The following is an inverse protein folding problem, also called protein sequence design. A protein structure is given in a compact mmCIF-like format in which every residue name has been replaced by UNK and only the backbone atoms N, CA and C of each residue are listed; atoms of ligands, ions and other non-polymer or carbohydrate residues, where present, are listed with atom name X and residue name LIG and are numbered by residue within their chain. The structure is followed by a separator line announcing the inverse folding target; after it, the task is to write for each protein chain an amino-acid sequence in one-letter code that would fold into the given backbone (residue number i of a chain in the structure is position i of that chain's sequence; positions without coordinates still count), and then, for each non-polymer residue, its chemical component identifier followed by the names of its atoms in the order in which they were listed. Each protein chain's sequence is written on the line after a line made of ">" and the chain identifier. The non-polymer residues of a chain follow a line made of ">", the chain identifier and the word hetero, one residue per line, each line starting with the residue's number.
data_IF_243916384517
#
_entry.id   IF_243916384517
#
_cell.length_a   1.000
_cell.length_b   1.000
_cell.length_c   1.000
_cell.angle_alpha   90.00
_cell.angle_beta   90.00
_cell.angle_gamma   90.00
#
_symmetry.space_group_name_H-M   'P 1'
#
loop_
_entity.id
_entity.type
_entity.pdbx_description
1 polymer ?
#
# COMPACT_ATOMS: atom_id res chain seq x y z
N UNK A 1 -10.15 15.07 43.96
CA UNK A 1 -9.91 13.98 43.45
C UNK A 1 -10.19 14.52 41.89
N UNK A 2 -9.31 14.29 41.20
CA UNK A 2 -9.09 15.12 39.85
C UNK A 2 -9.14 13.74 38.99
N UNK A 3 -10.19 13.26 38.03
CA UNK A 3 -9.54 12.17 37.00
C UNK A 3 -8.34 12.57 35.99
N UNK A 4 -7.59 11.61 36.16
CA UNK A 4 -6.60 11.56 34.84
C UNK A 4 -7.36 11.71 33.37
N UNK A 5 -7.01 12.89 32.62
CA UNK A 5 -7.63 12.80 31.26
C UNK A 5 -6.14 11.96 30.23
N UNK A 6 -6.43 10.23 30.29
CA UNK A 6 -5.34 9.86 29.80
C UNK A 6 -5.74 10.51 28.30
N UNK A 7 -4.73 10.83 27.86
CA UNK A 7 -4.64 11.77 26.28
C UNK A 7 -3.20 10.97 25.72
N UNK A 8 -3.86 9.63 24.99
CA UNK A 8 -2.60 8.94 24.61
C UNK A 8 -2.70 9.70 22.93
N UNK A 9 -1.97 10.60 23.37
CA UNK A 9 -1.26 10.84 22.05
C UNK A 9 -0.99 10.45 21.09
N UNK A 10 -1.69 10.09 20.30
CA UNK A 10 -1.54 9.09 19.03
C UNK A 10 0.16 8.69 18.66
N UNK A 11 0.54 7.59 18.65
CA UNK A 11 2.01 7.07 17.86
C UNK A 11 2.58 8.27 17.04
N UNK A 12 3.29 8.74 16.64
CA UNK A 12 3.74 9.96 15.65
C UNK A 12 3.87 8.73 14.54
N UNK A 13 3.00 8.33 13.99
CA UNK A 13 3.72 7.60 12.93
C UNK A 13 2.42 7.22 12.32
N UNK A 14 2.21 7.10 10.67
CA UNK A 14 1.06 6.25 9.70
C UNK A 14 1.05 4.88 10.17
N UNK A 15 -0.58 4.88 9.47
CA UNK A 15 -0.18 2.93 9.25
C UNK A 15 -0.31 2.93 7.39
N UNK A 16 0.65 1.56 7.16
CA UNK A 16 0.73 1.89 5.62
C UNK A 16 0.34 -0.05 5.33
N UNK A 17 -0.70 0.08 4.58
CA UNK A 17 -1.09 -1.61 4.07
C UNK A 17 0.33 -2.17 3.56
N UNK A 18 0.54 -3.23 3.97
CA UNK A 18 1.49 -4.16 3.81
C UNK A 18 1.22 -4.96 2.13
N UNK A 19 -0.06 -5.08 1.96
CA UNK A 19 -0.37 -5.67 1.06
C UNK A 19 -1.69 -4.94 0.64
N UNK A 20 -2.19 -4.76 -1.15
CA UNK A 20 -3.25 -4.61 -1.51
C UNK A 20 -2.98 -5.06 -2.93
N UNK A 21 -4.31 -5.19 -3.38
CA UNK A 21 -4.38 -6.78 -4.53
C UNK A 21 -5.68 -5.48 -5.39
N UNK A 22 -5.42 -5.05 -6.79
CA UNK A 22 -6.15 -4.08 -7.25
C UNK A 22 -7.36 -5.09 -7.70
N UNK A 23 -8.35 -4.79 -8.43
CA UNK A 23 -9.55 -5.30 -9.10
C UNK A 23 -10.73 -4.00 -9.51
N UNK A 24 -10.69 -4.03 -10.63
CA UNK A 24 -11.87 -3.18 -11.36
C UNK A 24 -13.15 -4.04 -12.04
N UNK A 25 -14.32 -3.36 -11.89
CA UNK A 25 -15.36 -3.55 -12.35
C UNK A 25 -15.19 -3.22 -13.71
N UNK A 26 -15.34 -4.14 -15.04
CA UNK A 26 -15.58 -3.69 -16.20
C UNK A 26 -16.72 -3.51 -16.73
N UNK A 27 -17.92 -2.42 -16.67
CA UNK A 27 -19.17 -2.64 -16.98
C UNK A 27 -19.48 -3.02 -18.24
N UNK A 28 -18.71 -2.80 -19.06
CA UNK A 28 -18.83 -3.27 -20.48
C UNK A 28 -18.95 -5.14 -20.81
N UNK A 29 -17.81 -5.45 -20.19
CA UNK A 29 -17.64 -6.74 -19.75
C UNK A 29 -18.58 -7.71 -18.36
N UNK A 30 -19.45 -7.01 -17.59
CA UNK A 30 -20.33 -7.37 -16.79
C UNK A 30 -19.22 -8.23 -15.57
N UNK A 31 -18.37 -7.87 -15.62
CA UNK A 31 -16.64 -9.02 -15.22
C UNK A 31 -16.03 -7.91 -14.05
N UNK A 32 -15.67 -8.57 -13.02
CA UNK A 32 -14.06 -8.03 -12.37
C UNK A 32 -13.15 -9.06 -12.97
N UNK A 33 -12.36 -7.31 -13.18
CA UNK A 33 -10.47 -7.84 -13.72
C UNK A 33 -9.76 -7.70 -12.62
N UNK A 34 -9.16 -9.09 -12.71
CA UNK A 34 -8.51 -8.74 -11.67
C UNK A 34 -6.59 -8.53 -11.53
N UNK A 35 -6.65 -7.23 -10.96
CA UNK A 35 -5.05 -6.36 -11.47
C UNK A 35 -3.75 -7.43 -10.98
N UNK A 36 -2.60 -6.24 -10.86
CA UNK A 36 -1.84 -6.64 -9.56
C UNK A 36 -1.81 -6.60 -8.51
N UNK A 37 -1.35 -7.21 -7.28
CA UNK A 37 -1.26 -7.08 -6.06
C UNK A 37 0.12 -6.83 -5.65
N UNK A 38 0.32 -5.29 -4.74
CA UNK A 38 1.25 -5.11 -4.22
C UNK A 38 1.67 -5.70 -3.02
N UNK A 39 3.39 -6.19 -2.75
CA UNK A 39 3.20 -6.25 -1.08
C UNK A 39 4.77 -5.33 -0.76
N UNK A 40 4.78 -4.75 0.44
CA UNK A 40 6.32 -4.59 1.08
C UNK A 40 7.20 -5.34 1.53
N UNK A 41 8.07 -5.71 1.07
CA UNK A 41 8.73 -7.16 1.33
C UNK A 41 10.38 -6.15 2.28
N UNK A 42 10.74 -4.94 1.51
CA UNK A 42 11.43 -4.42 2.74
C UNK A 42 11.26 -3.17 3.40
N UNK A 43 11.52 -2.52 4.37
CA UNK A 43 11.42 -0.98 4.52
C UNK A 43 13.26 -1.08 5.15
N UNK A 44 13.34 0.05 3.95
CA UNK A 44 15.04 0.33 4.15
C UNK A 44 15.77 -0.88 4.45
N UNK A 45 15.86 -1.74 3.32
CA UNK A 45 16.37 -2.83 3.10
C UNK A 45 16.11 -4.09 4.77
N UNK A 46 15.21 -3.76 5.51
CA UNK A 46 14.94 -4.48 6.46
C UNK A 46 13.67 -5.08 6.11
N UNK A 47 13.10 -6.75 6.87
CA UNK A 47 11.55 -7.14 6.74
C UNK A 47 10.64 -6.51 7.72
N UNK A 48 10.11 -5.91 6.98
CA UNK A 48 8.96 -5.27 8.10
C UNK A 48 8.12 -6.39 8.64
N UNK A 49 7.71 -5.23 10.30
CA UNK A 49 6.66 -5.80 10.71
C UNK A 49 5.41 -5.44 11.05
N UNK A 50 5.24 -6.67 10.11
CA UNK A 50 3.30 -7.12 9.74
C UNK A 50 2.51 -7.05 11.16
N UNK A 51 1.83 -5.97 11.45
CA UNK A 51 0.81 -6.19 12.60
C UNK A 51 -0.03 -7.36 11.78
N UNK A 52 -0.70 -7.53 13.12
CA UNK A 52 -2.32 -8.54 12.51
C UNK A 52 -2.90 -8.04 11.57
N UNK A 53 -3.57 -6.30 11.54
CA UNK A 53 -4.48 -5.91 10.65
C UNK A 53 -3.75 -5.58 9.54
N UNK A 54 -2.84 -6.26 9.24
CA UNK A 54 -2.13 -5.94 8.27
C UNK A 54 -1.28 -4.72 7.52
N UNK A 55 -1.07 -4.06 8.64
CA UNK A 55 -0.48 -3.19 8.37
C UNK A 55 0.98 -2.72 8.89
N UNK A 56 1.96 -1.77 8.66
CA UNK A 56 3.11 -1.32 8.77
C UNK A 56 2.98 0.11 9.86
N UNK A 57 4.06 -0.09 10.23
CA UNK A 57 3.85 1.71 10.95
C UNK A 57 5.20 2.54 10.61
N UNK A 58 4.60 3.36 9.63
CA UNK A 58 5.97 4.36 9.34
C UNK A 58 5.83 5.63 10.27
N UNK A 59 6.96 6.01 10.71
CA UNK A 59 7.15 7.84 10.88
C UNK A 59 6.83 8.08 10.14
N UNK A 60 6.22 9.30 10.73
CA UNK A 60 5.91 10.63 10.15
C UNK A 60 6.92 11.86 10.15
N UNK A 61 7.42 12.23 8.54
CA UNK A 61 8.38 13.16 8.54
C UNK A 61 9.14 12.99 8.02
N UNK A 62 9.41 11.58 7.91
CA UNK A 62 10.58 11.13 8.00
C UNK A 62 11.30 10.08 6.33
N UNK A 63 12.30 10.34 6.40
CA UNK A 63 12.49 9.32 4.70
C UNK A 63 12.79 7.96 4.85
N UNK A 64 12.27 7.32 3.85
CA UNK A 64 12.34 5.62 4.17
C UNK A 64 12.02 5.25 2.51
N UNK A 65 13.41 4.40 2.55
CA UNK A 65 12.98 3.36 1.01
C UNK A 65 12.14 1.73 1.71
N UNK A 66 11.24 2.00 0.73
CA UNK A 66 10.17 0.54 0.37
C UNK A 66 10.44 -0.32 -0.83
N UNK A 67 10.87 -1.32 -0.35
CA UNK A 67 11.06 -2.18 -1.21
C UNK A 67 9.51 -3.15 -1.43
N UNK A 68 9.29 -3.05 -2.57
CA UNK A 68 8.23 -3.58 -3.08
C UNK A 68 7.81 -4.51 -3.97
N UNK A 69 6.99 -5.74 -4.21
CA UNK A 69 6.82 -6.71 -5.12
C UNK A 69 5.56 -6.40 -5.79
N UNK A 70 5.51 -6.41 -6.47
CA UNK A 70 4.04 -6.29 -7.86
C UNK A 70 3.93 -8.00 -8.10
N UNK A 71 2.84 -8.77 -8.51
CA UNK A 71 2.13 -9.81 -9.08
C UNK A 71 1.15 -9.89 -9.78
N UNK A 72 0.86 -9.84 -10.82
CA UNK A 72 -0.45 -10.39 -10.89
C UNK A 72 -1.12 -12.00 -10.50
N UNK A 73 -2.66 -11.80 -10.88
CA UNK A 73 -2.94 -13.20 -10.42
C UNK A 73 -4.04 -13.50 -11.14
N UNK A 74 -4.82 -14.80 -11.52
CA UNK A 74 -5.28 -15.81 -11.71
C UNK A 74 -6.87 -15.05 -11.24
N UNK A 75 -7.82 -15.32 -11.46
CA UNK A 75 -9.54 -15.26 -11.02
C UNK A 75 -9.77 -15.82 -9.79
N UNK A 76 -8.88 -16.60 -9.42
CA UNK A 76 -8.94 -17.77 -8.02
C UNK A 76 -7.51 -16.58 -7.11
N UNK A 77 -6.86 -15.91 -7.24
CA UNK A 77 -6.63 -15.17 -6.38
C UNK A 77 -4.86 -15.73 -6.66
N UNK A 78 -4.86 -16.94 -7.21
CA UNK A 78 -3.30 -17.72 -7.54
C UNK A 78 -2.08 -16.63 -8.42
N UNK A 79 -1.28 -16.28 -8.17
CA UNK A 79 -0.25 -15.63 -8.51
C UNK A 79 0.42 -16.17 -10.05
N UNK A 80 0.45 -15.21 -10.71
CA UNK A 80 1.27 -15.25 -12.19
C UNK A 80 2.85 -14.81 -12.00
N UNK A 81 3.79 -15.81 -11.76
CA UNK A 81 5.16 -15.89 -11.51
C UNK A 81 5.51 -15.24 -12.51
N UNK A 82 5.74 -15.61 -13.58
CA UNK A 82 6.09 -14.63 -14.61
C UNK A 82 5.67 -13.50 -15.07
N UNK A 83 4.94 -12.73 -14.14
CA UNK A 83 4.96 -11.24 -13.76
C UNK A 83 5.04 -10.54 -12.53
N UNK A 84 6.03 -11.61 -11.61
CA UNK A 84 6.82 -10.65 -10.82
C UNK A 84 7.29 -9.66 -10.75
N UNK A 85 7.50 -8.81 -10.23
CA UNK A 85 8.47 -7.59 -10.43
C UNK A 85 8.30 -7.42 -9.29
N UNK A 86 9.88 -5.99 -8.82
CA UNK A 86 9.92 -5.70 -7.78
C UNK A 86 10.76 -4.11 -7.67
N UNK A 87 10.42 -3.41 -6.90
CA UNK A 87 10.71 -1.81 -7.47
C UNK A 87 10.94 -1.22 -6.21
N UNK A 88 11.67 0.30 -5.62
CA UNK A 88 12.12 0.53 -4.74
C UNK A 88 10.61 1.74 -4.38
N UNK A 89 9.88 2.26 -3.26
CA UNK A 89 9.09 3.23 -3.40
C UNK A 89 9.81 4.16 -2.27
N UNK A 90 9.81 5.76 -2.72
CA UNK A 90 10.51 6.30 -1.81
C UNK A 90 9.81 7.23 -1.30
N UNK A 91 9.51 7.12 0.10
CA UNK A 91 8.87 7.92 1.08
C UNK A 91 9.82 9.12 1.21
N UNK A 92 9.59 9.98 0.90
CA UNK A 92 9.89 11.87 1.45
C UNK A 92 9.35 12.19 2.97
N UNK A 93 9.63 13.10 3.31
CA UNK A 93 9.29 13.82 4.77
C UNK A 93 8.40 14.05 4.39
N UNK A 94 8.02 14.93 3.15
CA UNK A 94 6.87 15.31 2.67
C UNK A 94 5.88 14.17 2.43
N UNK A 95 5.69 13.03 2.40
CA UNK A 95 4.73 12.01 1.91
C UNK A 95 3.65 11.79 3.13
N UNK A 96 4.10 11.73 4.38
CA UNK A 96 3.72 11.31 5.61
C UNK A 96 3.85 12.55 6.66
N UNK A 97 2.99 13.97 6.18
CA UNK A 97 2.76 15.14 7.04
C UNK A 97 1.66 14.90 8.48
N UNK A 98 0.66 13.87 8.82
CA UNK A 98 -0.12 13.89 9.56
C UNK A 98 0.10 12.64 10.06
N UNK A 99 0.33 12.26 11.52
CA UNK A 99 0.36 10.99 12.21
C UNK A 99 -1.32 10.60 12.29
N UNK A 100 -1.52 9.34 12.63
CA UNK A 100 -2.67 8.33 12.72
C UNK A 100 -3.48 8.13 11.65
N UNK A 101 -3.30 8.50 9.94
CA UNK A 101 -3.34 8.17 8.75
C UNK A 101 -3.42 6.76 8.26
N UNK A 102 -4.46 6.45 7.62
CA UNK A 102 -3.95 5.11 6.95
C UNK A 102 -3.40 5.36 5.59
N UNK A 103 -2.99 4.43 4.90
CA UNK A 103 -2.61 4.61 3.50
C UNK A 103 -2.20 3.42 3.00
N UNK A 104 -2.28 3.39 1.25
CA UNK A 104 -2.38 2.15 0.87
C UNK A 104 -1.57 2.37 -0.57
N UNK A 105 -0.32 1.50 -0.61
CA UNK A 105 0.63 1.57 -2.05
C UNK A 105 -0.54 0.57 -3.11
N UNK A 106 -0.71 1.13 -3.99
CA UNK A 106 -1.34 0.53 -5.19
C UNK A 106 -0.05 -0.08 -6.08
N UNK A 107 -0.31 -1.43 -6.77
CA UNK A 107 0.63 -1.74 -7.61
C UNK A 107 1.06 -0.97 -9.20
N UNK A 108 0.10 -0.42 -9.48
CA UNK A 108 -0.74 0.51 -10.98
C UNK A 108 -1.74 1.41 -10.24
N UNK A 109 -1.60 2.20 -11.01
CA UNK A 109 -2.93 3.22 -11.46
C UNK A 109 -4.13 2.75 -11.41
N UNK A 110 -4.32 1.44 -12.24
CA UNK A 110 -5.51 0.99 -12.37
C UNK A 110 -5.05 -0.94 -13.08
N UNK A 111 -6.43 -1.29 -12.32
CA UNK A 111 -6.14 -3.18 -12.57
C UNK A 111 -6.24 -3.54 -14.14
N UNK A 112 -6.65 -2.91 -15.26
CA UNK A 112 -6.79 -3.17 -16.35
C UNK A 112 -5.84 -2.39 -16.85
N UNK A 113 -5.39 -2.63 -18.41
CA UNK A 113 -4.78 -2.35 -19.46
C UNK A 113 -2.97 -1.83 -19.26
N UNK A 114 -2.72 -2.36 -17.70
CA UNK A 114 -1.23 -1.82 -17.65
C UNK A 114 -0.63 -3.00 -17.49
N UNK A 115 0.95 -3.35 -17.48
CA UNK A 115 1.67 -4.24 -17.03
C UNK A 115 2.97 -3.45 -16.10
N UNK A 116 3.48 -4.02 -15.13
CA UNK A 116 4.45 -3.38 -14.50
C UNK A 116 4.18 -3.37 -13.16
N UNK A 117 4.93 -2.80 -12.21
CA UNK A 117 5.10 -2.16 -11.02
C UNK A 117 5.64 -1.00 -10.82
N UNK A 118 4.24 0.12 -10.65
CA UNK A 118 4.56 1.37 -10.38
C UNK A 118 3.47 1.77 -9.52
N UNK A 119 4.09 1.76 -8.48
CA UNK A 119 3.41 1.94 -7.47
C UNK A 119 2.73 3.44 -7.07
N UNK A 120 1.54 3.49 -6.47
CA UNK A 120 1.03 4.80 -6.62
C UNK A 120 0.46 4.81 -4.91
N UNK A 121 0.64 5.68 -4.16
CA UNK A 121 0.17 6.01 -2.49
C UNK A 121 -0.99 6.37 -2.66
N UNK A 122 -1.96 6.26 -2.09
CA UNK A 122 -3.50 7.04 -1.81
C UNK A 122 -3.80 6.23 -0.06
N UNK A 123 -4.64 7.48 0.18
CA UNK A 123 -5.90 6.76 1.58
C UNK A 123 -6.81 6.34 1.30
N UNK A 124 -7.46 5.87 0.24
CA UNK A 124 -8.45 4.92 -0.44
C UNK A 124 -7.75 3.59 -0.79
N UNK A 125 -8.77 2.78 -0.51
CA UNK A 125 -8.50 1.41 -0.88
C UNK A 125 -8.59 0.78 -2.70
N UNK A 126 -9.33 2.00 -3.17
CA UNK A 126 -9.56 1.73 -4.67
C UNK A 126 -8.25 2.45 -5.17
N UNK A 127 -8.09 1.86 -6.15
CA UNK A 127 -6.75 2.53 -7.60
C UNK A 127 -7.43 4.11 -7.29
N UNK A 128 -6.12 5.20 -7.20
CA UNK A 128 -6.23 6.46 -7.77
C UNK A 128 -5.82 6.71 -8.99
N UNK A 129 -6.30 7.44 -9.46
CA UNK A 129 -5.44 7.74 -10.62
C UNK A 129 -4.11 8.56 -10.58
N UNK A 130 -3.75 9.21 -9.49
CA UNK A 130 -2.28 9.34 -9.13
C UNK A 130 -2.40 9.36 -7.47
N UNK A 131 -0.91 9.87 -6.72
CA UNK A 131 -0.48 9.64 -5.92
C UNK A 131 -1.39 10.90 -4.79
N UNK A 132 -1.86 10.65 -3.73
CA UNK A 132 -2.54 11.51 -2.80
C UNK A 132 -1.02 12.45 -2.12
#
# INVERSE_FOLDING_TARGET
>A
SQPESSGSQAPNTVLLSAHHCLSEYLREQGRVHYGPCLKIISVNDTTPQVRDDGFITLPVATAVILGTSCVYRHADGSPIPATMETTDFLVTPQTFTEPGKRWYLHAQTQASQVIGCEPTLSRSKKPTYRTD
#
